data_IF_183598744628
#
_entry.id   IF_183598744628
#
_cell.length_a   1.000
_cell.length_b   1.000
_cell.length_c   1.000
_cell.angle_alpha   90.00
_cell.angle_beta   90.00
_cell.angle_gamma   90.00
#
_symmetry.space_group_name_H-M   'P 1'
#
loop_
_entity.id
_entity.type
_entity.pdbx_description
1 polymer ?
#
# COMPACT_ATOMS: atom_id res chain seq x y z
N UNK A 1 -22.42 13.45 10.56
CA UNK A 1 -21.54 12.70 9.86
C UNK A 1 -22.37 11.53 9.16
N UNK A 2 -22.95 10.85 10.25
CA UNK A 2 -23.98 10.13 9.75
C UNK A 2 -25.09 9.88 9.03
N UNK A 3 -25.87 11.16 8.63
CA UNK A 3 -26.64 11.22 7.87
C UNK A 3 -25.97 11.79 6.18
N UNK A 4 -24.40 11.99 6.41
CA UNK A 4 -24.33 12.37 5.26
C UNK A 4 -23.61 11.10 4.45
N UNK A 5 -23.39 9.74 5.45
CA UNK A 5 -22.98 8.85 4.79
C UNK A 5 -24.09 7.78 5.16
N UNK A 6 -25.18 7.82 5.09
CA UNK A 6 -26.63 7.38 5.23
C UNK A 6 -26.91 6.92 3.64
N UNK A 7 -27.21 6.06 3.46
CA UNK A 7 -27.43 5.35 1.76
C UNK A 7 -25.83 4.96 1.38
N UNK A 8 -24.58 5.73 1.63
CA UNK A 8 -23.35 5.76 0.71
C UNK A 8 -22.32 4.93 1.54
N UNK A 9 -22.32 4.91 2.73
CA UNK A 9 -21.22 4.19 3.30
C UNK A 9 -21.60 3.49 4.53
N UNK A 10 -21.66 1.98 4.84
CA UNK A 10 -21.85 1.38 6.64
C UNK A 10 -20.83 1.23 7.22
N UNK A 11 -19.50 0.71 6.45
CA UNK A 11 -18.67 0.52 7.31
C UNK A 11 -17.80 1.31 8.50
N UNK A 12 -17.24 0.82 9.04
CA UNK A 12 -16.86 1.33 10.22
C UNK A 12 -15.56 2.20 10.42
N UNK A 13 -14.88 2.08 9.01
CA UNK A 13 -13.83 2.88 8.59
C UNK A 13 -14.25 3.55 7.37
N UNK A 14 -12.89 4.48 7.43
CA UNK A 14 -12.74 5.70 5.68
C UNK A 14 -11.52 5.44 4.99
N UNK A 15 -11.65 4.90 3.79
CA UNK A 15 -10.04 5.47 2.98
C UNK A 15 -10.43 6.55 1.85
N UNK A 16 -9.15 6.90 2.35
CA UNK A 16 -9.39 8.81 1.41
C UNK A 16 -7.64 8.47 1.63
N UNK A 17 -7.33 10.26 1.00
CA UNK A 17 -6.08 10.77 0.41
C UNK A 17 -5.95 12.19 1.11
N UNK A 18 -4.64 12.51 1.16
CA UNK A 18 -4.57 13.90 1.49
C UNK A 18 -4.64 14.61 0.52
N UNK A 19 -5.17 16.04 0.28
CA UNK A 19 -4.86 16.63 -0.46
C UNK A 19 -3.95 17.62 -0.96
N UNK A 20 -3.06 17.89 -0.02
CA UNK A 20 -1.95 19.14 0.07
C UNK A 20 -0.72 17.92 -0.27
N UNK A 21 -0.09 18.14 -1.38
CA UNK A 21 1.36 17.86 -1.65
C UNK A 21 2.52 18.76 -1.87
N UNK A 22 3.02 18.70 -0.64
CA UNK A 22 4.12 19.42 -0.74
C UNK A 22 5.63 19.35 -1.15
N UNK A 23 6.19 20.11 -1.53
CA UNK A 23 7.53 19.90 -2.37
C UNK A 23 8.45 19.12 -1.27
N UNK A 24 8.35 19.33 0.05
CA UNK A 24 8.76 18.87 1.37
C UNK A 24 8.11 17.49 1.76
N UNK A 25 7.47 16.66 1.47
CA UNK A 25 6.56 15.56 1.24
C UNK A 25 7.46 14.37 0.84
N UNK A 26 7.88 13.39 1.49
CA UNK A 26 8.86 12.02 0.53
C UNK A 26 7.98 11.30 -0.37
N UNK A 27 6.02 11.53 -0.34
CA UNK A 27 5.47 11.15 -1.27
C UNK A 27 3.76 12.09 -1.59
N UNK A 28 3.85 12.17 -2.72
CA UNK A 28 2.69 13.25 -3.65
C UNK A 28 1.85 12.50 -3.25
N UNK A 29 1.39 11.00 -3.23
CA UNK A 29 -0.14 10.14 -2.78
C UNK A 29 0.03 9.53 -1.30
N UNK A 30 -0.01 10.40 -0.23
CA UNK A 30 -0.41 10.03 0.89
C UNK A 30 -1.80 9.31 1.54
N UNK A 31 -2.45 8.18 1.68
CA UNK A 31 -3.85 7.55 1.60
C UNK A 31 -3.19 6.73 2.90
N UNK A 32 -4.19 6.63 3.32
CA UNK A 32 -4.55 5.81 4.54
C UNK A 32 -6.17 4.97 4.51
N UNK A 33 -6.51 4.32 5.59
CA UNK A 33 -7.43 3.59 5.81
C UNK A 33 -7.72 4.62 7.10
N UNK A 34 -8.97 4.74 7.80
CA UNK A 34 -8.92 5.62 9.25
C UNK A 34 -10.30 5.08 9.68
N UNK A 35 -10.69 5.15 11.40
CA UNK A 35 -11.77 4.88 11.44
C UNK A 35 -12.63 5.43 11.36
N UNK A 36 -14.07 5.42 11.57
CA UNK A 36 -14.93 5.95 11.07
C UNK A 36 -15.46 7.38 11.76
N UNK A 37 -14.72 8.45 11.21
CA UNK A 37 -14.59 10.14 11.88
C UNK A 37 -14.66 10.68 11.30
N UNK A 38 -15.04 12.14 11.66
CA UNK A 38 -15.29 13.20 11.18
C UNK A 38 -13.93 13.72 10.04
N UNK A 39 -13.88 14.06 8.89
CA UNK A 39 -12.89 14.35 7.95
C UNK A 39 -13.36 15.97 7.47
N UNK A 40 -12.30 16.75 6.97
CA UNK A 40 -12.59 18.08 6.50
C UNK A 40 -11.91 18.01 5.35
N UNK A 41 -11.87 19.33 4.07
CA UNK A 41 -11.72 19.27 3.00
C UNK A 41 -10.49 18.35 2.25
N UNK A 42 -9.61 18.30 3.58
CA UNK A 42 -7.59 18.09 2.96
C UNK A 42 -7.63 16.67 3.06
N UNK A 43 -8.46 15.95 3.58
CA UNK A 43 -8.82 14.31 3.84
C UNK A 43 -10.09 14.02 2.89
N UNK A 44 -9.54 13.89 1.26
CA UNK A 44 -10.52 13.19 0.60
C UNK A 44 -10.79 11.84 0.54
N UNK A 45 -12.07 11.53 0.06
CA UNK A 45 -13.11 9.93 0.34
C UNK A 45 -12.73 9.64 -0.72
N UNK A 46 -12.39 8.07 -0.78
CA UNK A 46 -12.27 7.72 -1.85
C UNK A 46 -13.27 6.17 -1.16
N UNK A 47 -14.91 5.97 -1.15
CA UNK A 47 -15.11 4.62 -0.74
C UNK A 47 -15.44 3.53 -2.13
N UNK A 48 -15.22 2.42 -1.91
CA UNK A 48 -15.10 1.42 -2.94
C UNK A 48 -16.49 1.14 -2.91
N UNK A 49 -17.47 0.45 -4.13
CA UNK A 49 -18.67 -0.10 -3.89
C UNK A 49 -18.51 -0.95 -3.33
N UNK A 50 -19.52 -1.88 -2.81
CA UNK A 50 -19.61 -2.54 -1.73
C UNK A 50 -19.73 -4.07 -2.66
N UNK A 51 -19.65 -4.39 -3.76
CA UNK A 51 -18.91 -5.52 -4.36
C UNK A 51 -17.47 -6.12 -4.18
N UNK A 52 -16.45 -4.30 -3.95
CA UNK A 52 -15.38 -4.14 -3.82
C UNK A 52 -14.63 -4.38 -2.21
N UNK A 53 -15.82 -3.97 -1.59
CA UNK A 53 -14.67 -3.79 -0.10
C UNK A 53 -13.96 -4.64 0.28
N UNK A 54 -13.91 -5.66 0.04
CA UNK A 54 -12.50 -6.89 0.11
C UNK A 54 -11.21 -6.57 -0.48
N UNK A 55 -11.55 -6.04 -1.61
CA UNK A 55 -10.45 -5.50 -2.14
C UNK A 55 -9.68 -3.68 -1.59
N UNK A 56 -10.40 -3.75 -0.60
CA UNK A 56 -9.39 -2.13 0.44
C UNK A 56 -8.21 -2.10 0.25
N UNK A 57 -8.06 -2.82 0.85
CA UNK A 57 -6.38 -2.94 1.52
C UNK A 57 -5.84 -3.25 0.26
N UNK A 58 -5.92 -3.88 -1.01
CA UNK A 58 -5.57 -3.87 -2.41
C UNK A 58 -5.27 -2.21 -2.79
N UNK A 59 -6.49 -1.69 -2.90
CA UNK A 59 -6.74 0.00 -3.61
C UNK A 59 -5.43 0.91 -2.44
N UNK A 60 -5.64 0.20 -1.12
CA UNK A 60 -4.81 1.44 -0.42
C UNK A 60 -3.52 0.92 -0.75
N UNK A 61 -3.07 -0.49 -0.92
CA UNK A 61 -1.41 -0.52 -1.12
C UNK A 61 -1.07 0.04 -2.18
N UNK A 62 -2.18 0.04 -3.22
CA UNK A 62 -1.90 0.20 -4.94
C UNK A 62 -1.85 1.73 -4.74
N UNK A 63 -2.16 2.61 -4.17
CA UNK A 63 -2.42 3.70 -3.78
C UNK A 63 -0.93 4.68 -2.94
N UNK A 64 -0.71 3.70 -2.17
CA UNK A 64 0.66 3.45 -1.47
C UNK A 64 1.66 3.32 -1.90
N UNK A 65 1.58 2.72 -3.37
CA UNK A 65 3.09 2.26 -4.01
C UNK A 65 4.08 3.56 -4.64
N UNK A 66 5.23 2.70 -4.53
CA UNK A 66 5.80 4.15 -5.45
C UNK A 66 6.03 4.32 -6.69
N UNK A 67 5.30 3.32 -7.72
CA UNK A 67 4.73 3.42 -8.87
C UNK A 67 3.93 4.35 -9.06
N UNK A 68 2.62 4.12 -8.64
CA UNK A 68 1.48 4.52 -8.02
C UNK A 68 1.63 6.18 -8.37
N UNK A 69 2.52 6.61 -7.22
CA UNK A 69 3.11 8.00 -6.80
C UNK A 69 4.43 8.80 -7.74
N UNK A 70 4.82 8.00 -8.27
CA UNK A 70 5.50 8.56 -10.06
C UNK A 70 4.67 9.00 -11.02
N UNK A 71 3.85 8.54 -11.16
CA UNK A 71 2.33 9.00 -11.94
C UNK A 71 1.74 9.63 -11.88
N UNK A 72 1.59 10.36 -10.15
CA UNK A 72 0.87 10.81 -9.57
C UNK A 72 1.59 12.35 -9.79
N UNK A 73 2.84 12.30 -9.58
CA UNK A 73 3.93 13.29 -9.79
C UNK A 73 3.80 13.91 -11.07
N UNK A 74 4.07 13.06 -12.08
CA UNK A 74 3.35 13.61 -13.69
C UNK A 74 2.56 14.39 -13.68
N UNK A 75 1.33 14.05 -13.08
CA UNK A 75 0.13 15.08 -13.66
C UNK A 75 -0.21 16.03 -12.17
N UNK A 76 0.52 15.81 -11.88
CA UNK A 76 0.13 16.77 -10.20
C UNK A 76 0.94 18.29 -10.51
N UNK A 77 0.15 19.18 -11.70
CA UNK A 77 0.65 20.75 -11.30
C UNK A 77 0.52 21.90 -10.53
N UNK A 78 0.04 21.58 -8.96
CA UNK A 78 0.09 22.34 -8.22
C UNK A 78 0.46 21.43 -7.02
N UNK A 79 -0.12 22.30 -5.47
CA UNK A 79 -0.26 21.53 -4.19
C UNK A 79 -1.39 20.71 -3.68
N UNK A 80 -2.04 20.86 -4.89
CA UNK A 80 -3.66 19.97 -4.78
C UNK A 80 -3.62 18.71 -5.55
N UNK A 81 -3.87 17.29 -4.91
CA UNK A 81 -4.27 16.12 -5.11
C UNK A 81 -5.72 16.36 -5.17
N UNK A 82 -6.56 16.97 -6.52
CA UNK A 82 -8.47 17.13 -6.17
C UNK A 82 -8.79 15.85 -6.89
N UNK A 83 -10.08 15.39 -6.62
CA UNK A 83 -10.61 14.47 -7.04
C UNK A 83 -10.51 14.19 -8.49
N UNK A 84 -10.66 14.92 -9.84
CA UNK A 84 -10.18 15.21 -11.01
C UNK A 84 -8.97 14.39 -11.60
N UNK A 85 -7.85 15.07 -10.40
CA UNK A 85 -6.33 14.31 -11.08
C UNK A 85 -6.47 13.32 -10.70
N UNK A 86 -7.19 12.54 -9.19
CA UNK A 86 -7.07 11.18 -8.91
C UNK A 86 -7.99 10.52 -9.35
N UNK A 87 -9.11 10.69 -10.14
CA UNK A 87 -9.91 9.91 -10.98
C UNK A 87 -8.86 9.55 -12.47
N UNK A 88 -7.63 10.49 -12.79
CA UNK A 88 -7.13 9.79 -13.89
C UNK A 88 -5.61 8.91 -13.70
N UNK A 89 -5.48 8.68 -12.71
CA UNK A 89 -4.00 7.84 -12.49
C UNK A 89 -4.71 6.34 -12.35
N UNK A 90 -3.89 5.49 -12.93
CA UNK A 90 -3.54 4.13 -13.49
C UNK A 90 -3.45 3.44 -11.97
N UNK A 91 -4.63 3.34 -11.49
CA UNK A 91 -5.04 2.43 -10.46
C UNK A 91 -5.22 1.02 -11.09
N UNK A 92 -4.96 -0.07 -10.35
CA UNK A 92 -5.10 -1.58 -11.18
C UNK A 92 -6.46 -1.93 -11.07
N UNK A 93 -6.80 -2.40 -12.03
CA UNK A 93 -8.78 -2.45 -11.85
C UNK A 93 -9.00 -3.58 -11.18
N UNK A 94 -10.05 -3.76 -10.30
CA UNK A 94 -10.30 -5.00 -9.44
C UNK A 94 -10.13 -6.81 -10.01
N UNK A 95 -10.19 -6.51 -11.42
CA UNK A 95 -10.35 -8.06 -11.54
C UNK A 95 -8.83 -8.42 -11.20
N UNK A 96 -7.71 -7.90 -11.77
CA UNK A 96 -6.23 -8.02 -11.48
C UNK A 96 -5.97 -8.91 -9.65
N UNK A 97 -6.70 -8.08 -8.92
CA UNK A 97 -6.56 -8.64 -7.47
C UNK A 97 -7.24 -10.39 -7.44
N UNK A 98 -8.01 -11.28 -8.20
CA UNK A 98 -8.29 -12.23 -7.97
C UNK A 98 -7.44 -13.22 -9.21
N UNK A 99 -6.21 -12.73 -9.69
CA UNK A 99 -5.86 -13.70 -10.06
C UNK A 99 -4.85 -14.14 -9.52
N UNK A 100 -3.79 -15.35 -9.45
CA UNK A 100 -2.72 -15.63 -8.73
C UNK A 100 -1.62 -14.52 -9.10
N UNK A 101 -0.94 -14.59 -7.47
CA UNK A 101 0.09 -13.74 -7.77
C UNK A 101 1.32 -14.94 -8.58
N UNK A 102 1.64 -14.21 -9.29
CA UNK A 102 2.76 -14.70 -10.34
C UNK A 102 3.98 -15.09 -10.03
N UNK A 103 4.69 -14.76 -8.22
CA UNK A 103 5.82 -15.01 -7.79
C UNK A 103 5.27 -15.73 -6.33
N UNK A 104 3.91 -16.18 -6.52
CA UNK A 104 3.67 -17.32 -4.87
C UNK A 104 2.92 -18.26 -5.54
N UNK A 105 2.51 -18.52 -6.47
CA UNK A 105 1.71 -19.78 -6.83
C UNK A 105 0.58 -20.16 -6.27
N UNK A 106 0.52 -19.98 -5.30
CA UNK A 106 -0.33 -20.78 -4.39
C UNK A 106 -1.24 -19.79 -3.69
N UNK A 107 -1.22 -18.64 -3.62
CA UNK A 107 -2.46 -17.75 -2.99
C UNK A 107 -2.72 -16.66 -4.26
N UNK A 108 -4.13 -16.79 -3.95
CA UNK A 108 -4.35 -15.35 -4.73
C UNK A 108 -3.40 -14.09 -5.12
N UNK A 109 -3.83 -12.96 -5.50
CA UNK A 109 -2.97 -11.62 -5.41
C UNK A 109 -3.35 -10.06 -4.63
N UNK A 110 -5.36 -11.02 -4.30
CA UNK A 110 -5.36 -10.01 -2.95
C UNK A 110 -4.86 -10.95 -1.77
N UNK A 111 -5.10 -11.59 -1.30
CA UNK A 111 -4.67 -12.52 0.05
C UNK A 111 -3.20 -11.96 0.38
N UNK A 112 -2.47 -11.96 -0.67
CA UNK A 112 -0.81 -11.75 -1.21
C UNK A 112 -0.71 -10.29 0.06
N UNK A 113 -1.15 -9.53 -0.82
CA UNK A 113 -1.34 -7.84 -0.43
C UNK A 113 -2.00 -7.61 0.65
N UNK A 114 -2.69 -8.46 0.84
CA UNK A 114 -3.97 -8.23 2.04
C UNK A 114 -2.89 -8.64 3.24
N UNK A 115 -2.75 -9.66 3.18
CA UNK A 115 -1.66 -9.95 4.50
C UNK A 115 -0.97 -8.86 4.82
N UNK A 116 0.20 -8.22 4.16
CA UNK A 116 0.93 -7.25 3.88
C UNK A 116 0.13 -5.85 4.55
N UNK A 117 -0.93 -5.79 3.74
CA UNK A 117 -1.43 -4.47 4.47
C UNK A 117 -1.96 -4.19 5.88
N UNK A 118 -2.45 -6.07 5.95
CA UNK A 118 -3.38 -5.68 7.41
C UNK A 118 -1.97 -5.22 8.34
N UNK A 119 -0.82 -5.77 8.41
CA UNK A 119 0.37 -5.77 9.37
C UNK A 119 0.63 -4.43 9.09
N UNK A 120 0.44 -3.39 7.95
CA UNK A 120 1.22 -2.19 7.88
C UNK A 120 -0.30 -1.43 8.71
N UNK A 121 -1.38 -1.56 8.44
CA UNK A 121 -2.43 -0.66 8.47
C UNK A 121 -3.14 -1.25 9.95
N UNK A 122 -3.18 -2.21 10.01
CA UNK A 122 -4.60 -2.73 11.36
C UNK A 122 -3.24 -3.26 12.98
N UNK A 123 -3.00 -1.57 13.13
CA UNK A 123 -1.79 -1.64 14.82
C UNK A 123 -2.43 -1.23 15.62
N UNK A 124 -3.88 -1.20 15.59
CA UNK A 124 -5.00 -0.05 16.51
C UNK A 124 -6.17 -0.86 16.79
N UNK A 125 -6.82 -1.52 17.63
CA UNK A 125 -8.29 -1.96 17.81
C UNK A 125 -9.30 -1.12 16.82
N UNK A 126 -9.23 0.03 16.91
CA UNK A 126 -10.03 1.51 16.26
C UNK A 126 -10.29 1.03 14.59
N UNK A 127 -9.23 0.16 14.33
CA UNK A 127 -9.35 -0.08 12.54
C UNK A 127 -9.78 -1.96 12.50
N UNK A 128 -10.26 -2.01 13.42
CA UNK A 128 -10.63 -3.80 13.63
C UNK A 128 -12.17 -3.76 12.42
N UNK A 129 -12.76 -2.93 12.33
CA UNK A 129 -13.92 -3.20 11.07
C UNK A 129 -13.16 -3.12 9.72
N UNK A 130 -12.00 -2.50 9.17
CA UNK A 130 -11.11 -2.63 8.13
C UNK A 130 -10.20 -3.81 7.97
N UNK A 131 -10.32 -4.41 8.83
CA UNK A 131 -9.30 -5.70 9.04
C UNK A 131 -10.26 -6.75 9.18
N UNK A 132 -11.88 -7.07 9.63
CA UNK A 132 -12.68 -7.96 9.38
C UNK A 132 -13.33 -7.52 7.65
N UNK A 133 -13.78 -6.09 6.99
CA UNK A 133 -13.90 -5.98 5.94
C UNK A 133 -12.52 -6.79 4.36
N UNK A 134 -11.64 -7.12 5.51
CA UNK A 134 -10.37 -7.59 3.98
C UNK A 134 -10.37 -8.81 4.41
N UNK A 135 -11.13 -9.30 5.20
CA UNK A 135 -10.93 -10.70 5.86
C UNK A 135 -10.75 -11.29 7.30
N UNK A 136 -10.12 -10.33 8.02
CA UNK A 136 -9.32 -10.79 9.15
C UNK A 136 -10.07 -10.49 10.32
N UNK A 137 -10.19 -11.39 11.23
CA UNK A 137 -10.70 -11.08 12.74
C UNK A 137 -9.89 -11.36 14.32
N UNK A 138 -8.64 -11.57 13.69
CA UNK A 138 -7.49 -11.39 14.65
C UNK A 138 -7.11 -10.33 15.64
N UNK A 139 -6.08 -10.23 16.37
CA UNK A 139 -5.69 -8.86 17.09
C UNK A 139 -5.39 -8.08 16.33
N UNK A 140 -5.14 -6.75 16.32
CA UNK A 140 -3.84 -6.06 16.09
C UNK A 140 -2.60 -6.04 15.53
N UNK A 141 -1.52 -5.72 14.62
CA UNK A 141 -0.35 -6.26 14.19
C UNK A 141 0.46 -5.26 15.52
N UNK A 142 1.76 -5.97 15.99
CA UNK A 142 2.56 -5.31 16.62
C UNK A 142 3.39 -4.31 15.54
N UNK A 143 3.46 -2.68 16.19
CA UNK A 143 4.07 -1.63 15.49
C UNK A 143 5.39 -2.27 15.53
N UNK A 144 6.14 -2.58 14.52
CA UNK A 144 7.60 -2.45 14.18
C UNK A 144 8.21 -1.96 13.20
N UNK A 145 9.46 -0.85 13.34
CA UNK A 145 10.08 -0.47 12.37
C UNK A 145 10.61 -0.84 11.24
N UNK A 146 11.39 -1.71 11.82
CA UNK A 146 12.17 -2.34 10.50
C UNK A 146 11.33 -3.62 9.85
N UNK A 147 10.53 -4.28 10.34
CA UNK A 147 9.42 -5.12 10.06
C UNK A 147 8.54 -4.20 9.06
N UNK A 148 8.36 -3.22 9.01
CA UNK A 148 7.59 -2.37 8.37
C UNK A 148 8.30 -2.16 7.04
N UNK A 149 9.20 -1.96 7.42
CA UNK A 149 10.26 -1.41 6.06
C UNK A 149 10.38 -2.78 5.01
N UNK A 150 10.47 -3.71 5.64
CA UNK A 150 10.49 -4.71 4.38
C UNK A 150 9.09 -5.28 3.87
N UNK A 151 8.11 -5.06 4.48
CA UNK A 151 6.78 -5.03 4.14
C UNK A 151 6.32 -4.47 2.87
N UNK A 152 6.60 -2.83 3.44
CA UNK A 152 6.36 -1.75 2.14
C UNK A 152 7.64 -2.06 0.91
N UNK A 153 8.84 -2.52 1.25
CA UNK A 153 9.34 -3.13 -0.13
C UNK A 153 9.12 -3.59 -0.84
N UNK A 154 8.43 -4.97 -0.08
CA UNK A 154 7.95 -6.17 -1.03
C UNK A 154 6.78 -5.99 -1.32
N UNK A 155 5.72 -5.23 -1.16
CA UNK A 155 4.57 -4.24 -1.20
C UNK A 155 4.95 -3.49 -2.88
N UNK A 156 6.11 -2.82 -2.94
CA UNK A 156 6.52 -1.92 -3.49
C UNK A 156 7.13 -2.65 -4.78
N UNK A 157 8.24 -3.18 -4.78
CA UNK A 157 8.69 -4.41 -5.85
C UNK A 157 7.64 -4.87 -6.46
N UNK A 158 6.20 -5.72 -5.52
CA UNK A 158 5.20 -6.29 -6.30
C UNK A 158 4.41 -5.23 -7.30
N UNK A 159 4.08 -3.98 -7.10
CA UNK A 159 3.67 -2.54 -7.68
C UNK A 159 4.27 -2.65 -9.01
N UNK A 160 5.71 -2.70 -8.97
CA UNK A 160 6.59 -2.50 -10.13
C UNK A 160 6.35 -3.82 -11.12
N UNK A 161 6.32 -4.87 -10.76
CA UNK A 161 5.71 -6.27 -11.29
C UNK A 161 4.30 -5.61 -11.95
N UNK A 162 3.17 -5.41 -11.50
CA UNK A 162 2.10 -5.51 -12.23
C UNK A 162 1.67 -4.50 -13.00
N UNK A 163 2.43 -3.39 -12.71
CA UNK A 163 2.76 -2.12 -13.40
C UNK A 163 3.35 -2.34 -14.95
N UNK A 164 4.00 -3.21 -15.48
CA UNK A 164 5.13 -4.00 -16.20
C UNK A 164 6.32 -3.47 -15.94
N UNK A 165 6.88 -2.26 -15.20
CA UNK A 165 8.03 -1.67 -15.52
C UNK A 165 8.76 -2.69 -15.24
N UNK A 166 10.07 -2.99 -15.98
CA UNK A 166 11.51 -3.43 -16.14
C UNK A 166 11.97 -2.75 -14.73
N UNK A 167 13.55 -4.07 -14.41
CA UNK A 167 14.04 -3.81 -13.55
C UNK A 167 15.14 -2.49 -13.26
N UNK A 168 15.51 -1.49 -14.68
CA UNK A 168 16.33 -0.69 -14.93
C UNK A 168 15.19 0.36 -14.46
N UNK A 169 14.04 0.11 -15.40
CA UNK A 169 13.19 1.78 -15.30
C UNK A 169 12.63 2.01 -13.52
N UNK A 170 12.78 0.68 -13.09
CA UNK A 170 11.99 0.45 -11.53
C UNK A 170 13.66 1.11 -10.66
N UNK A 171 14.66 1.23 -10.98
CA UNK A 171 15.89 1.85 -10.71
C UNK A 171 15.77 3.32 -10.64
N UNK A 172 15.82 3.79 -12.18
CA UNK A 172 15.21 4.88 -12.69
C UNK A 172 14.64 5.59 -11.67
N UNK A 173 12.85 5.21 -11.73
CA UNK A 173 11.79 5.50 -10.83
C UNK A 173 12.13 6.07 -9.25
N UNK A 174 12.70 4.92 -8.88
CA UNK A 174 13.14 5.24 -7.47
C UNK A 174 14.23 6.73 -7.12
N UNK A 175 15.33 6.67 -8.11
CA UNK A 175 16.17 7.78 -8.08
C UNK A 175 15.08 9.13 -8.32
N UNK A 176 13.79 9.09 -8.57
CA UNK A 176 13.61 10.37 -9.14
C UNK A 176 12.60 10.22 -7.66
N UNK A 177 13.03 10.37 -6.44
CA UNK A 177 12.31 10.56 -5.18
C UNK A 177 14.02 11.52 -4.15
N UNK A 178 14.06 12.45 -4.83
CA UNK A 178 15.19 13.01 -3.93
C UNK A 178 14.33 13.12 -2.45
N UNK A 179 13.26 13.75 -1.49
CA UNK A 179 13.60 14.17 -0.49
C UNK A 179 13.50 12.69 -0.21
N UNK A 180 12.68 11.41 0.10
CA UNK A 180 12.55 10.18 0.46
C UNK A 180 14.09 9.93 0.50
N UNK A 181 15.06 10.23 -0.73
CA UNK A 181 16.33 9.63 -0.70
C UNK A 181 17.22 10.26 0.35
N UNK A 182 17.11 11.72 0.42
CA UNK A 182 17.85 12.88 1.32
C UNK A 182 17.63 12.51 2.89
N UNK A 183 16.33 12.13 3.16
CA UNK A 183 15.79 11.96 4.46
C UNK A 183 16.26 10.31 4.90
N UNK A 184 16.20 9.33 4.04
CA UNK A 184 16.82 7.97 4.57
C UNK A 184 18.57 8.10 4.58
N UNK A 185 18.87 8.99 3.40
CA UNK A 185 20.57 9.18 4.14
C UNK A 185 20.82 9.57 4.83
N UNK A 186 20.10 10.64 5.20
CA UNK A 186 20.64 11.18 7.05
C UNK A 186 20.02 10.26 8.03
N UNK A 187 19.58 9.57 7.54
CA UNK A 187 18.87 8.57 9.16
C UNK A 187 19.73 7.49 8.98
N UNK A 188 19.70 6.65 8.05
CA UNK A 188 20.18 5.65 7.83
C UNK A 188 21.80 5.22 6.89
N UNK A 189 22.40 6.00 6.89
CA UNK A 189 23.44 6.49 5.85
C UNK A 189 23.31 5.93 4.21
N UNK A 190 22.39 5.78 4.02
CA UNK A 190 22.07 5.03 2.73
C UNK A 190 20.52 5.53 2.14
N UNK A 191 20.19 4.82 0.87
CA UNK A 191 18.88 5.61 0.12
C UNK A 191 17.96 3.87 0.40
N UNK A 192 18.03 3.32 1.69
CA UNK A 192 17.42 2.22 1.88
C UNK A 192 16.47 1.47 1.44
N UNK A 193 15.03 2.55 1.28
CA UNK A 193 13.77 2.07 0.16
C UNK A 193 14.80 1.44 -0.64
N UNK A 194 15.35 2.12 -1.50
CA UNK A 194 15.82 1.56 -2.72
C UNK A 194 16.43 0.57 -2.88
N UNK A 195 16.84 0.72 -1.91
CA UNK A 195 17.96 -1.06 -1.89
C UNK A 195 16.77 -2.30 -1.50
N UNK A 196 16.08 -1.63 -0.62
CA UNK A 196 15.22 -2.90 -0.39
C UNK A 196 14.04 -3.16 -1.03
N UNK A 197 13.91 -2.50 -1.82
CA UNK A 197 12.78 -2.55 -3.11
C UNK A 197 13.72 -3.02 -4.49
N UNK A 198 14.43 -3.10 -4.52
CA UNK A 198 15.47 -3.93 -5.85
C UNK A 198 15.58 -5.13 -5.30
N UNK A 199 15.83 -5.41 -3.91
CA UNK A 199 16.34 -6.89 -3.77
C UNK A 199 15.11 -7.45 -3.53
N UNK A 200 14.02 -6.88 -3.07
CA UNK A 200 12.84 -7.48 -3.62
C UNK A 200 12.12 -8.12 -4.73
N UNK A 201 12.43 -6.87 -5.56
CA UNK A 201 11.72 -6.85 -7.21
C UNK A 201 13.15 -7.79 -7.63
N UNK A 202 13.95 -8.28 -7.76
CA UNK A 202 15.14 -9.74 -7.88
C UNK A 202 14.50 -10.34 -7.36
N UNK A 203 14.32 -10.69 -6.45
CA UNK A 203 13.60 -12.26 -5.63
C UNK A 203 12.48 -12.52 -5.94
N UNK A 204 11.24 -11.62 -6.34
CA UNK A 204 10.19 -11.61 -6.80
C UNK A 204 10.25 -12.14 -8.41
N UNK A 205 11.20 -11.31 -8.99
CA UNK A 205 11.52 -11.84 -10.54
C UNK A 205 11.97 -13.09 -10.78
N UNK A 206 13.18 -13.97 -9.33
CA UNK A 206 13.48 -15.39 -9.43
C UNK A 206 12.42 -16.09 -9.56
N UNK A 207 11.32 -15.82 -8.42
CA UNK A 207 10.69 -16.74 -8.22
C UNK A 207 9.51 -16.53 -9.26
N UNK A 208 9.32 -15.79 -9.84
CA UNK A 208 8.80 -16.01 -11.04
C UNK A 208 9.19 -16.95 -12.59
N UNK A 209 10.45 -16.67 -12.26
CA UNK A 209 11.45 -17.88 -13.62
C UNK A 209 11.91 -19.08 -13.15
N UNK A 210 11.66 -19.19 -12.25
CA UNK A 210 11.92 -20.39 -11.15
C UNK A 210 10.72 -21.70 -11.06
N UNK A 211 9.42 -20.77 -10.94
CA UNK A 211 8.31 -21.56 -10.71
C UNK A 211 8.10 -21.92 -9.63
N UNK A 212 8.90 -20.90 -8.68
CA UNK A 212 9.06 -20.83 -6.95
C UNK A 212 8.29 -20.10 -6.16
N UNK A 213 7.73 -20.67 -5.36
CA UNK A 213 7.36 -19.08 -4.31
C UNK A 213 8.21 -18.31 -3.29
N UNK A 214 7.99 -17.18 -3.53
CA UNK A 214 8.46 -15.98 -2.95
C UNK A 214 8.33 -16.22 -1.69
N UNK A 215 9.88 -16.30 -0.72
CA UNK A 215 9.57 -16.61 0.33
C UNK A 215 10.50 -14.74 1.39
N UNK A 216 9.27 -14.55 2.01
CA UNK A 216 9.45 -13.31 2.65
C UNK A 216 10.80 -13.41 3.24
N UNK A 217 11.87 -12.39 3.85
CA UNK A 217 12.76 -12.98 4.52
C UNK A 217 12.16 -12.87 5.94
N UNK A 218 10.97 -12.05 6.35
CA UNK A 218 10.86 -12.05 7.55
C UNK A 218 10.17 -13.39 8.49
N UNK A 219 10.87 -13.62 9.64
CA UNK A 219 10.06 -14.32 10.42
C UNK A 219 9.35 -13.99 11.92
N UNK A 220 8.42 -13.89 12.04
CA UNK A 220 7.14 -14.76 10.83
C UNK A 220 6.83 -13.98 9.95
N UNK A 221 6.54 -15.00 8.76
CA UNK A 221 5.82 -13.96 7.59
C UNK A 221 4.46 -12.73 7.53
N UNK A 222 4.94 -11.88 6.54
CA UNK A 222 3.36 -10.72 6.78
C UNK A 222 2.10 -11.87 6.82
N UNK A 223 1.60 -10.79 7.92
CA UNK A 223 -0.15 -11.45 8.42
C UNK A 223 -0.08 -12.29 8.86
N UNK A 224 1.17 -13.05 9.84
CA UNK A 224 1.14 -14.07 11.04
C UNK A 224 0.66 -13.37 12.27
N UNK A 225 -0.91 -14.38 12.45
CA UNK A 225 -0.91 -13.73 14.21
C UNK A 225 0.77 -13.66 15.24
N UNK A 226 1.61 -14.65 14.79
CA UNK A 226 2.91 -14.49 15.89
C UNK A 226 3.06 -13.44 16.10
N UNK A 227 3.14 -12.49 15.07
CA UNK A 227 3.00 -10.63 14.64
C UNK A 227 2.20 -10.03 15.35
N UNK A 228 1.49 -10.10 15.87
CA UNK A 228 -0.04 -9.53 16.45
C UNK A 228 0.42 -8.92 18.10
N UNK A 229 -0.29 -8.38 18.71
CA UNK A 229 0.06 -8.24 19.97
C UNK A 229 -1.05 -9.38 20.58
N UNK A 230 -0.18 -9.99 21.74
CA UNK A 230 -0.74 -10.97 22.79
C UNK A 230 -2.02 -10.53 23.22
N UNK A 231 -3.43 -11.79 23.19
CA UNK A 231 -4.55 -11.88 23.48
C UNK A 231 -4.49 -11.97 25.16
#
# INVERSE_FOLDING_TARGET
>A
MSERLEGRWSHPWLLGWRDICRSGDMRTVITAAIPRVAVGDKYLLMLPGEQHVRLAGCLLANLASLVFDFCARQKVGGTNLKYFVMKQLPALVPARYVQPASWDGTRSLRDWVTHRVLELSYSANDLAGFAADCGYDGPPFRWNAERRAIIRAELDAAFFHLYGVDRSDTDYILDTFPVLRDKETRVHGEFRSKRLVLERYDALSEAMATATAYVSPLSPPPGDPRATHAT
#
